data_IF_026926814917
#
_entry.id   IF_026926814917
#
_cell.length_a   1.000
_cell.length_b   1.000
_cell.length_c   1.000
_cell.angle_alpha   90.00
_cell.angle_beta   90.00
_cell.angle_gamma   90.00
#
_symmetry.space_group_name_H-M   'P 1'
#
loop_
_entity.id
_entity.type
_entity.pdbx_description
1 polymer ?
#
# COMPACT_ATOMS: atom_id res chain seq x y z
N UNK A 1 -37.44 16.14 26.11
CA UNK A 1 -36.36 15.49 26.40
C UNK A 1 -35.67 15.38 24.76
N UNK A 2 -34.71 15.53 24.42
CA UNK A 2 -33.70 15.47 23.57
C UNK A 2 -32.74 14.62 24.26
N UNK A 3 -33.09 13.24 23.94
CA UNK A 3 -32.29 11.99 23.98
C UNK A 3 -30.92 11.54 23.30
N UNK A 4 -30.35 12.85 22.59
CA UNK A 4 -29.45 12.46 21.97
C UNK A 4 -28.22 11.52 22.23
N UNK A 5 -29.00 10.13 21.94
CA UNK A 5 -28.33 9.32 22.11
C UNK A 5 -27.07 9.22 21.62
N UNK A 6 -25.76 9.59 21.93
CA UNK A 6 -24.78 9.11 21.49
C UNK A 6 -24.36 7.72 21.26
N UNK A 7 -25.14 7.40 20.00
CA UNK A 7 -24.44 5.86 19.83
C UNK A 7 -22.72 6.57 18.74
N UNK A 8 -22.14 6.56 19.56
CA UNK A 8 -20.64 6.50 19.03
C UNK A 8 -20.66 5.47 17.73
N UNK A 9 -20.91 5.51 16.44
CA UNK A 9 -21.33 5.02 15.47
C UNK A 9 -19.94 3.98 15.55
N UNK A 10 -20.51 2.86 15.43
CA UNK A 10 -19.07 2.21 15.11
C UNK A 10 -18.71 1.85 13.25
N UNK A 11 -18.10 2.56 13.54
CA UNK A 11 -17.92 2.85 11.71
C UNK A 11 -17.25 2.02 11.33
N UNK A 12 -17.66 1.05 10.60
CA UNK A 12 -17.28 -0.26 9.97
C UNK A 12 -16.05 0.31 9.10
N UNK A 13 -15.09 -0.16 9.30
CA UNK A 13 -14.08 0.10 8.09
C UNK A 13 -14.67 -0.05 6.70
N UNK A 14 -14.16 0.99 5.39
CA UNK A 14 -15.16 0.79 4.47
C UNK A 14 -14.48 -0.41 3.20
N UNK A 15 -14.00 -1.46 3.95
CA UNK A 15 -12.95 -2.30 3.27
C UNK A 15 -12.64 -3.51 4.30
N UNK A 16 -13.00 -4.69 3.97
CA UNK A 16 -12.26 -5.92 4.78
C UNK A 16 -10.96 -6.15 4.96
N UNK A 17 -11.16 -6.43 6.49
CA UNK A 17 -10.38 -6.41 7.14
C UNK A 17 -8.97 -7.68 6.84
N UNK A 18 -8.48 -7.16 5.61
CA UNK A 18 -7.00 -8.56 5.00
C UNK A 18 -6.34 -7.43 3.91
N UNK A 19 -5.36 -7.53 4.25
CA UNK A 19 -4.17 -7.29 3.31
C UNK A 19 -4.30 -6.51 2.40
N UNK A 20 -5.16 -7.36 1.10
CA UNK A 20 -5.67 -7.00 -0.27
C UNK A 20 -6.49 -5.70 -0.52
N UNK A 21 -7.67 -6.23 0.34
CA UNK A 21 -8.54 -5.42 0.29
C UNK A 21 -8.27 -3.86 1.19
N UNK A 22 -7.18 -4.14 2.26
CA UNK A 22 -6.59 -2.85 2.85
C UNK A 22 -6.18 -1.92 1.71
N UNK A 23 -4.44 -2.54 0.90
CA UNK A 23 -4.55 -2.07 -0.16
C UNK A 23 -4.75 -1.72 -1.33
N UNK A 24 -6.08 -1.71 -1.47
CA UNK A 24 -6.64 -1.74 -2.70
C UNK A 24 -7.41 -0.31 -2.07
N UNK A 25 -8.04 -0.24 -0.54
CA UNK A 25 -8.52 1.15 0.35
C UNK A 25 -7.70 1.78 -0.10
N UNK A 26 -6.36 1.94 0.48
CA UNK A 26 -5.40 2.57 0.84
C UNK A 26 -4.74 3.37 -0.91
N UNK A 27 -4.76 3.06 -1.98
CA UNK A 27 -4.67 3.21 -3.25
C UNK A 27 -5.27 3.95 -4.01
N UNK A 28 -6.95 3.95 -3.08
CA UNK A 28 -7.86 4.73 -3.86
C UNK A 28 -7.72 5.84 -3.57
N UNK A 29 -7.70 5.81 -2.05
CA UNK A 29 -7.76 7.52 -0.99
C UNK A 29 -6.31 7.65 -2.08
N UNK A 30 -5.36 7.66 -1.78
CA UNK A 30 -4.45 8.07 -2.00
C UNK A 30 -4.18 8.58 -3.78
N UNK A 31 -4.86 7.98 -4.23
CA UNK A 31 -5.63 8.39 -6.02
C UNK A 31 -6.25 9.48 -5.55
N UNK A 32 -7.64 9.46 -5.31
CA UNK A 32 -8.78 10.86 -4.51
C UNK A 32 -7.85 11.82 -4.14
N UNK A 33 -6.42 12.01 -3.64
CA UNK A 33 -5.73 12.88 -2.95
C UNK A 33 -4.72 13.40 -3.86
N UNK A 34 -4.59 12.92 -5.10
CA UNK A 34 -4.16 13.42 -6.43
C UNK A 34 -2.33 12.66 -5.96
N UNK A 35 -2.25 12.27 -4.77
CA UNK A 35 -1.03 11.22 -4.51
C UNK A 35 -0.71 10.32 -5.57
N UNK A 36 0.54 10.46 -6.12
CA UNK A 36 1.23 9.27 -6.95
C UNK A 36 2.03 8.13 -5.94
N UNK A 37 1.15 7.61 -4.88
CA UNK A 37 1.69 6.50 -4.38
C UNK A 37 0.84 5.31 -4.66
N UNK A 38 1.48 4.62 -4.35
CA UNK A 38 0.73 3.10 -4.51
C UNK A 38 1.60 2.09 -3.76
N UNK A 39 0.87 1.07 -2.94
CA UNK A 39 0.83 0.12 -1.77
C UNK A 39 0.59 -1.08 -2.58
N UNK A 40 1.48 -2.25 -1.99
CA UNK A 40 1.31 -3.54 -2.53
C UNK A 40 2.17 -4.53 -1.28
N UNK A 41 1.95 -4.97 -1.29
CA UNK A 41 2.54 -6.37 -0.54
C UNK A 41 2.57 -6.29 0.78
N UNK A 42 0.93 -5.53 1.36
CA UNK A 42 1.37 -5.34 2.69
C UNK A 42 1.52 -7.13 3.48
N UNK A 43 2.24 -7.09 4.73
CA UNK A 43 2.41 -7.70 5.22
C UNK A 43 1.55 -8.05 6.62
N UNK A 44 2.23 -8.40 7.61
CA UNK A 44 0.62 -8.69 8.66
C UNK A 44 0.24 -7.56 9.45
N UNK A 45 -1.02 -7.29 9.70
CA UNK A 45 -2.21 -6.51 9.67
C UNK A 45 -2.58 -6.61 10.66
N UNK A 46 -3.14 -5.74 11.89
CA UNK A 46 -3.77 -5.90 13.17
C UNK A 46 -4.87 -4.92 12.98
N UNK A 47 -5.82 -5.46 13.76
CA UNK A 47 -7.00 -4.39 14.05
C UNK A 47 -6.70 -3.47 15.63
N UNK A 48 -7.20 -2.25 15.33
CA UNK A 48 -6.58 -1.50 16.04
C UNK A 48 -7.93 -0.69 16.73
N UNK A 49 -7.75 0.10 18.55
CA UNK A 49 -8.57 0.74 18.63
C UNK A 49 -9.56 -0.08 19.91
N UNK A 50 -9.86 0.47 21.10
CA UNK A 50 -10.67 -0.03 21.12
C UNK A 50 -12.44 -0.51 21.00
N UNK A 51 -12.84 0.10 19.49
CA UNK A 51 -13.79 -0.41 18.81
C UNK A 51 -13.39 -1.34 17.62
N UNK A 52 -11.99 -1.68 17.44
CA UNK A 52 -11.18 -2.28 16.49
C UNK A 52 -11.67 -2.16 15.06
N UNK A 53 -11.65 -0.71 14.79
CA UNK A 53 -12.42 0.10 13.92
C UNK A 53 -11.21 0.37 13.00
N UNK A 54 -9.93 0.72 13.93
CA UNK A 54 -8.46 0.66 13.06
C UNK A 54 -8.11 -0.32 12.62
N UNK A 55 -7.25 -0.16 11.41
CA UNK A 55 -6.37 -1.62 10.53
C UNK A 55 -5.00 -0.75 10.35
N UNK A 56 -3.76 -1.27 11.20
CA UNK A 56 -2.51 -1.09 10.43
C UNK A 56 -1.67 -2.35 10.67
N UNK A 57 -1.03 -2.50 9.04
CA UNK A 57 -0.30 -3.22 8.05
C UNK A 57 0.97 -2.82 9.00
N UNK A 58 2.49 -3.94 9.16
CA UNK A 58 3.29 -3.48 9.94
C UNK A 58 4.58 -3.81 9.30
N UNK A 59 4.48 -3.88 7.92
CA UNK A 59 5.10 -4.11 6.59
C UNK A 59 4.23 -4.15 5.18
N UNK A 60 5.24 -3.96 3.90
CA UNK A 60 4.78 -3.30 2.67
C UNK A 60 5.87 -2.94 1.90
N UNK A 61 4.91 -2.59 0.55
CA UNK A 61 6.03 -1.86 -0.19
C UNK A 61 5.17 -0.82 -0.54
N UNK A 62 5.84 0.65 -0.67
CA UNK A 62 4.80 2.12 -1.27
C UNK A 62 6.13 2.26 -2.58
N UNK A 63 5.13 2.33 -3.47
CA UNK A 63 5.74 2.84 -5.30
C UNK A 63 5.31 4.75 -5.17
N UNK A 64 6.13 5.63 -4.88
CA UNK A 64 5.92 7.16 -5.00
C UNK A 64 6.86 7.64 -6.60
N UNK A 65 5.81 7.79 -7.52
CA UNK A 65 6.30 8.75 -8.91
C UNK A 65 6.94 9.53 -8.18
N UNK A 66 7.81 10.17 -8.97
CA UNK A 66 8.28 11.49 -8.71
C UNK A 66 8.48 12.20 -10.11
N UNK A 67 7.90 12.82 -10.63
CA UNK A 67 7.79 13.42 -12.43
C UNK A 67 8.42 13.81 -12.31
N UNK A 68 9.09 14.98 -11.54
CA UNK A 68 10.68 16.17 -11.74
C UNK A 68 11.82 15.48 -11.88
N UNK A 69 11.61 14.77 -11.30
CA UNK A 69 13.15 13.27 -11.29
C UNK A 69 13.18 12.77 -12.13
N UNK A 70 12.18 12.42 -13.11
CA UNK A 70 12.08 11.12 -13.57
C UNK A 70 12.15 9.86 -13.48
N UNK A 71 11.88 9.52 -12.35
CA UNK A 71 11.63 8.47 -11.48
C UNK A 71 10.70 8.05 -10.61
N UNK A 72 11.01 7.00 -9.90
CA UNK A 72 10.36 6.45 -8.37
C UNK A 72 10.70 5.98 -7.44
N UNK A 73 11.00 6.30 -6.15
CA UNK A 73 11.13 5.95 -5.16
C UNK A 73 10.63 4.52 -4.80
N UNK A 74 10.79 3.55 -4.37
CA UNK A 74 10.55 2.19 -4.12
C UNK A 74 11.41 2.24 -2.02
N UNK A 75 9.78 2.31 -1.64
CA UNK A 75 10.18 3.04 -0.27
C UNK A 75 9.62 1.24 0.51
N UNK A 76 10.12 1.10 1.69
CA UNK A 76 9.61 -0.52 2.40
C UNK A 76 8.93 0.36 3.31
N UNK A 77 7.23 -0.14 3.80
CA UNK A 77 6.75 0.32 4.68
C UNK A 77 7.41 0.11 6.28
N UNK A 78 7.46 0.41 7.16
CA UNK A 78 7.32 -0.25 8.75
C UNK A 78 5.91 0.04 9.09
N UNK A 79 5.14 0.79 8.41
CA UNK A 79 3.63 0.64 9.02
C UNK A 79 2.61 1.66 7.84
N UNK A 80 1.56 0.75 7.85
CA UNK A 80 0.40 1.76 6.99
C UNK A 80 -1.10 1.20 7.93
N UNK A 81 -1.43 2.37 8.41
CA UNK A 81 -2.88 2.48 8.72
C UNK A 81 -3.98 3.11 8.67
N UNK A 82 -5.06 2.87 8.69
CA UNK A 82 -6.41 3.04 8.91
C UNK A 82 -7.07 4.36 9.60
N UNK A 83 -6.97 5.35 9.88
CA UNK A 83 -7.68 6.23 10.56
C UNK A 83 -8.82 6.49 10.73
N UNK A 84 -9.93 5.45 11.32
CA UNK A 84 -11.50 5.93 11.07
C UNK A 84 -12.37 7.29 11.45
N UNK A 85 -11.85 7.94 12.50
CA UNK A 85 -12.50 8.94 12.33
C UNK A 85 -12.15 10.17 11.15
N UNK A 86 -11.11 10.43 10.93
CA UNK A 86 -11.04 11.07 9.53
C UNK A 86 -11.09 10.04 8.04
N UNK A 87 -11.54 8.75 8.31
CA UNK A 87 -11.71 8.35 6.98
C UNK A 87 -10.54 8.00 5.77
N UNK A 88 -9.23 8.25 6.77
CA UNK A 88 -7.78 8.48 6.07
C UNK A 88 -6.51 6.96 5.97
N UNK A 89 -5.78 7.20 5.41
CA UNK A 89 -4.43 6.27 5.62
C UNK A 89 -3.57 7.24 5.60
N UNK A 90 -2.79 6.50 6.59
CA UNK A 90 -1.52 7.22 7.17
C UNK A 90 -0.63 5.92 6.66
N UNK A 91 0.73 6.54 6.70
CA UNK A 91 1.68 5.51 6.39
C UNK A 91 3.21 5.90 6.80
N UNK A 92 4.15 5.28 7.54
CA UNK A 92 5.75 5.63 7.63
C UNK A 92 6.58 4.91 6.89
N UNK A 93 7.28 4.77 6.32
CA UNK A 93 8.76 4.35 5.65
C UNK A 93 9.32 3.91 6.61
N UNK A 94 10.33 2.75 6.37
CA UNK A 94 11.69 2.20 7.31
C UNK A 94 12.74 2.72 6.47
N UNK A 95 12.63 2.47 5.09
CA UNK A 95 13.50 2.51 4.18
C UNK A 95 13.39 3.43 2.71
N UNK A 96 13.93 4.17 1.70
CA UNK A 96 13.25 4.53 0.44
C UNK A 96 14.66 4.27 -0.44
N UNK A 97 13.99 3.92 -2.07
CA UNK A 97 15.72 3.96 -2.70
C UNK A 97 14.73 4.47 -4.01
N UNK A 98 15.55 5.33 -4.41
CA UNK A 98 15.33 6.13 -5.57
C UNK A 98 15.71 5.22 -6.68
N UNK A 99 14.77 5.38 -7.62
CA UNK A 99 15.44 4.62 -8.89
C UNK A 99 14.87 5.19 -10.27
N UNK A 100 15.87 5.67 -11.20
CA UNK A 100 15.78 6.73 -12.28
C UNK A 100 14.86 5.35 -13.07
N UNK A 101 14.16 5.93 -14.13
CA UNK A 101 13.05 5.66 -15.25
C UNK A 101 13.97 4.76 -16.42
N UNK A 102 15.45 5.04 -16.40
CA UNK A 102 15.92 4.17 -17.30
C UNK A 102 17.11 3.37 -16.56
N UNK A 103 16.89 3.33 -15.51
CA UNK A 103 17.29 2.16 -14.60
C UNK A 103 16.29 1.13 -14.47
N UNK A 104 15.26 1.30 -14.13
CA UNK A 104 14.06 0.75 -14.31
C UNK A 104 13.73 -0.08 -15.25
N UNK A 105 13.87 0.54 -16.74
CA UNK A 105 13.62 -0.46 -17.49
C UNK A 105 14.69 -0.99 -17.61
N UNK A 106 15.90 -0.85 -17.62
CA UNK A 106 17.30 -2.17 -17.90
C UNK A 106 16.78 -3.28 -16.88
N UNK A 107 16.31 -2.79 -15.69
CA UNK A 107 16.26 -3.69 -14.20
C UNK A 107 14.73 -4.74 -14.67
N UNK A 108 14.04 -3.90 -15.60
CA UNK A 108 12.86 -4.65 -15.72
C UNK A 108 12.83 -5.32 -16.88
N UNK A 109 13.26 -5.01 -17.51
CA UNK A 109 13.93 -5.82 -18.86
C UNK A 109 14.59 -7.24 -18.68
N UNK A 110 15.81 -7.46 -17.75
CA UNK A 110 16.33 -8.25 -17.34
C UNK A 110 15.31 -8.88 -16.55
N UNK A 111 14.75 -8.88 -15.65
CA UNK A 111 14.00 -9.45 -14.88
C UNK A 111 12.95 -10.21 -15.80
N UNK A 112 12.52 -9.66 -16.78
CA UNK A 112 11.46 -11.00 -18.23
C UNK A 112 12.21 -11.39 -18.44
N UNK A 113 13.40 -11.20 -19.09
CA UNK A 113 14.60 -11.86 -19.69
C UNK A 113 14.60 -13.31 -19.27
N UNK A 114 14.96 -12.97 -18.00
CA UNK A 114 15.42 -14.32 -17.02
C UNK A 114 14.37 -15.03 -16.89
N UNK A 115 12.91 -14.68 -16.08
CA UNK A 115 11.97 -15.73 -16.48
C UNK A 115 11.41 -15.78 -17.90
N UNK A 116 11.98 -15.64 -18.77
CA UNK A 116 11.40 -15.83 -19.41
C UNK A 116 12.59 -17.33 -19.73
N UNK A 117 13.62 -17.49 -19.92
CA UNK A 117 14.44 -18.00 -20.02
C UNK A 117 14.56 -19.15 -18.94
N UNK A 118 14.09 -19.15 -17.97
CA UNK A 118 13.24 -20.01 -17.26
C UNK A 118 12.55 -20.61 -17.20
N UNK A 119 11.58 -20.56 -17.84
CA UNK A 119 10.34 -20.93 -18.94
C UNK A 119 10.48 -21.72 -19.41
N UNK A 120 11.66 -21.70 -20.86
CA UNK A 120 12.23 -22.38 -21.87
C UNK A 120 13.24 -23.20 -21.39
N UNK A 121 13.83 -23.61 -20.09
CA UNK A 121 14.71 -23.87 -19.61
C UNK A 121 13.49 -25.94 -19.02
N UNK A 122 12.49 -25.02 -18.18
CA UNK A 122 11.53 -25.94 -17.97
C UNK A 122 10.77 -26.64 -18.97
N UNK A 123 10.63 -26.33 -19.82
CA UNK A 123 9.73 -26.28 -20.88
C UNK A 123 10.19 -27.78 -21.86
N UNK A 124 11.85 -27.72 -21.80
CA UNK A 124 13.01 -28.42 -22.92
C UNK A 124 13.30 -29.56 -22.02
N UNK A 125 12.49 -30.02 -20.42
CA UNK A 125 12.56 -30.94 -19.17
C UNK A 125 11.25 -31.82 -19.89
#
# INVERSE_FOLDING_TARGET
MLLAALSGAAQAAPFSYDPVSFAGYANQVFKNKGEKIFVRNLGTCLREGKDRSGYRCLSGELLQDLPAQKGRNFCKLDALWYVPLSKTVQYRTASCQFKGDQQRMIEGGQQLLRKGLEQLENYGR
#
